data_IF_475830958623
#
_entry.id   IF_475830958623
#
_cell.length_a   1.000
_cell.length_b   1.000
_cell.length_c   1.000
_cell.angle_alpha   90.00
_cell.angle_beta   90.00
_cell.angle_gamma   90.00
#
_symmetry.space_group_name_H-M   'P 1'
#
loop_
_entity.id
_entity.type
_entity.pdbx_description
1 polymer ?
#
# COMPACT_ATOMS: atom_id res chain seq x y z
N UNK A 1 4.30 -5.29 35.64
CA UNK A 1 3.18 -4.74 34.55
C UNK A 1 4.20 -3.92 33.33
N UNK A 2 3.59 -4.53 32.46
CA UNK A 2 4.32 -4.41 31.11
C UNK A 2 4.85 -2.91 30.70
N UNK A 3 3.82 -2.14 31.36
CA UNK A 3 3.79 -0.23 31.44
C UNK A 3 5.16 -0.10 32.29
N UNK A 4 5.35 -0.80 33.49
CA UNK A 4 6.58 -0.28 33.65
C UNK A 4 7.96 -0.04 33.04
N UNK A 5 8.33 -0.84 31.98
CA UNK A 5 9.12 -0.96 31.05
C UNK A 5 9.35 0.29 30.58
N UNK A 6 8.12 0.94 30.24
CA UNK A 6 7.76 2.63 29.21
C UNK A 6 8.62 3.75 30.18
N UNK A 7 8.92 3.52 31.86
CA UNK A 7 9.64 4.12 32.94
C UNK A 7 10.73 5.51 32.36
N UNK A 8 11.61 4.19 31.43
CA UNK A 8 12.79 4.70 30.90
C UNK A 8 12.86 5.41 29.81
N UNK A 9 11.56 5.63 29.23
CA UNK A 9 11.51 6.23 27.66
C UNK A 9 10.64 7.66 28.03
N UNK A 10 10.65 8.45 27.30
CA UNK A 10 10.01 9.76 27.19
C UNK A 10 8.76 9.40 26.51
N UNK A 11 7.06 9.32 27.11
CA UNK A 11 6.11 8.87 26.54
C UNK A 11 5.24 10.29 26.04
N UNK A 12 4.40 10.43 24.75
CA UNK A 12 4.14 11.36 24.25
C UNK A 12 2.98 10.46 23.26
N UNK A 13 1.57 11.06 24.24
CA UNK A 13 0.31 10.55 23.57
C UNK A 13 -0.41 11.13 22.51
N UNK A 14 -0.60 10.73 21.94
CA UNK A 14 -1.62 11.58 20.63
C UNK A 14 -2.67 11.26 20.50
N UNK A 15 -3.43 12.06 21.10
CA UNK A 15 -5.14 11.39 21.15
C UNK A 15 -6.50 12.41 20.39
N UNK A 16 -7.44 12.10 19.59
CA UNK A 16 -8.19 13.04 18.59
C UNK A 16 -9.78 12.43 18.45
N UNK A 17 -10.69 13.25 17.98
CA UNK A 17 -12.02 13.31 18.11
C UNK A 17 -12.17 12.30 17.22
N UNK A 18 -11.63 12.54 15.96
CA UNK A 18 -11.83 11.07 14.79
C UNK A 18 -10.33 11.53 13.96
N UNK A 19 -10.84 10.37 12.92
CA UNK A 19 -9.45 9.44 12.15
C UNK A 19 -8.68 10.65 11.59
N UNK A 20 -9.38 11.65 11.12
CA UNK A 20 -9.21 12.64 10.26
C UNK A 20 -8.60 13.62 11.38
N UNK A 21 -8.48 14.27 12.08
CA UNK A 21 -7.64 15.06 13.18
C UNK A 21 -6.81 13.83 14.10
N UNK A 22 -6.91 12.64 14.66
CA UNK A 22 -5.66 11.50 14.52
C UNK A 22 -4.42 11.56 13.78
N UNK A 23 -5.20 11.87 12.51
CA UNK A 23 -3.75 11.84 10.52
C UNK A 23 -3.10 13.42 10.70
N UNK A 24 -4.27 14.61 11.33
CA UNK A 24 -3.57 15.93 11.27
C UNK A 24 -2.94 15.91 12.68
N UNK A 25 -2.47 15.60 13.80
CA UNK A 25 -1.87 15.22 14.75
C UNK A 25 -0.88 14.80 14.26
N UNK A 26 -0.69 13.72 13.84
CA UNK A 26 0.47 12.84 13.42
C UNK A 26 1.21 13.22 12.65
N UNK A 27 0.57 14.13 11.58
CA UNK A 27 1.69 15.12 10.60
C UNK A 27 2.18 15.78 11.20
N UNK A 28 1.69 16.38 12.13
CA UNK A 28 2.43 17.60 12.79
C UNK A 28 3.70 17.42 13.48
N UNK A 29 3.78 15.68 14.22
CA UNK A 29 4.89 15.40 15.05
C UNK A 29 5.44 14.52 13.54
N UNK A 30 5.13 14.53 12.56
CA UNK A 30 5.78 13.63 11.03
C UNK A 30 6.91 15.07 10.84
N UNK A 31 6.09 16.06 10.70
CA UNK A 31 6.43 17.22 10.03
C UNK A 31 7.78 18.05 10.68
N UNK A 32 7.65 17.70 12.07
CA UNK A 32 9.39 18.60 12.72
C UNK A 32 10.00 17.81 12.55
N UNK A 33 10.25 16.24 11.55
CA UNK A 33 11.17 15.51 11.28
C UNK A 33 11.96 15.92 10.14
N UNK A 34 11.23 16.61 9.36
CA UNK A 34 11.65 16.33 8.02
C UNK A 34 11.37 18.13 7.86
N UNK A 35 11.80 18.68 6.43
CA UNK A 35 11.67 20.10 6.17
C UNK A 35 11.43 21.10 5.39
N UNK A 36 10.28 19.75 4.83
CA UNK A 36 9.25 20.19 3.79
C UNK A 36 8.38 19.51 3.49
N UNK A 37 7.05 19.83 3.26
CA UNK A 37 5.80 19.41 2.81
C UNK A 37 5.94 18.71 1.19
N UNK A 38 5.55 17.62 1.72
CA UNK A 38 5.62 16.85 -0.22
C UNK A 38 4.60 17.53 -0.02
N UNK A 39 4.55 17.78 -2.18
CA UNK A 39 2.99 18.27 -2.87
C UNK A 39 2.31 16.96 -3.18
N UNK A 40 3.39 16.26 -3.66
CA UNK A 40 2.33 13.92 -3.28
C UNK A 40 1.54 14.29 -2.35
N UNK A 41 0.43 13.74 -1.79
CA UNK A 41 -0.25 13.15 -1.13
C UNK A 41 -1.49 12.08 -1.38
N UNK A 42 -1.54 11.43 -0.69
CA UNK A 42 -2.74 9.93 -0.42
C UNK A 42 -3.80 10.51 0.06
N UNK A 43 -4.61 10.51 -0.77
CA UNK A 43 -6.31 10.30 -0.15
C UNK A 43 -6.99 9.02 0.15
N UNK A 44 -7.52 8.68 1.05
CA UNK A 44 -8.13 7.30 1.97
C UNK A 44 -9.83 7.45 2.23
N UNK A 45 -10.42 6.94 2.05
CA UNK A 45 -11.67 6.92 2.81
C UNK A 45 -11.71 6.70 4.17
N UNK A 46 -12.33 7.15 4.85
CA UNK A 46 -12.24 6.66 6.40
C UNK A 46 -13.76 6.00 7.01
N UNK A 47 -14.44 6.11 5.59
CA UNK A 47 -15.80 5.07 5.87
C UNK A 47 -15.41 3.87 5.63
N UNK A 48 -15.97 2.49 6.12
CA UNK A 48 -16.26 1.42 6.15
C UNK A 48 -17.12 0.89 4.85
N UNK A 49 -16.83 0.30 3.62
CA UNK A 49 -15.67 -0.68 3.92
C UNK A 49 -13.95 -0.44 3.50
N UNK A 50 -13.79 0.75 3.48
CA UNK A 50 -12.92 1.20 2.62
C UNK A 50 -10.97 1.22 3.36
N UNK A 51 -10.64 0.33 4.69
CA UNK A 51 -9.79 0.63 5.13
C UNK A 51 -8.76 -0.16 4.13
N UNK A 52 -9.26 -1.67 3.84
CA UNK A 52 -8.64 -2.21 3.13
C UNK A 52 -8.40 -1.77 1.84
N UNK A 53 -8.65 -0.62 1.69
CA UNK A 53 -8.05 -0.07 0.23
C UNK A 53 -7.13 0.96 0.47
N UNK A 54 -6.90 1.74 1.48
CA UNK A 54 -6.12 2.84 1.89
C UNK A 54 -4.75 2.09 2.77
N UNK A 55 -4.25 1.23 3.45
CA UNK A 55 -4.18 0.62 4.08
C UNK A 55 -2.86 -0.14 3.14
N UNK A 56 -3.24 0.09 1.67
CA UNK A 56 -1.80 -0.09 0.94
C UNK A 56 -1.23 0.63 0.42
N UNK A 57 -1.13 1.99 0.98
CA UNK A 57 -0.40 3.03 0.97
C UNK A 57 0.44 3.12 1.80
N UNK A 58 0.43 1.95 3.24
CA UNK A 58 1.09 1.70 4.68
C UNK A 58 2.63 1.69 4.25
N UNK A 59 2.42 0.60 3.43
CA UNK A 59 3.96 0.17 2.99
C UNK A 59 4.48 1.17 2.13
N UNK A 60 4.05 2.25 1.44
CA UNK A 60 4.76 3.31 0.52
C UNK A 60 5.15 4.35 1.13
N UNK A 61 4.10 4.52 2.71
CA UNK A 61 4.88 5.33 3.04
C UNK A 61 5.80 5.35 4.59
N UNK A 62 5.66 3.93 5.00
CA UNK A 62 6.80 3.79 5.43
C UNK A 62 8.25 3.38 4.88
N UNK A 63 8.26 3.71 3.30
CA UNK A 63 9.04 3.80 2.60
C UNK A 63 9.51 5.16 2.12
N UNK A 64 8.70 6.19 1.79
CA UNK A 64 8.83 7.45 1.49
C UNK A 64 8.00 8.54 2.19
N UNK A 65 8.33 9.72 1.74
CA UNK A 65 7.60 10.65 3.00
C UNK A 65 6.06 11.10 3.08
N UNK A 66 5.28 10.88 1.94
CA UNK A 66 4.05 11.35 1.45
C UNK A 66 3.19 10.72 2.44
N UNK A 67 2.31 11.93 2.51
CA UNK A 67 1.11 11.24 3.72
C UNK A 67 -0.30 11.18 3.39
N UNK A 68 -0.22 9.96 4.21
CA UNK A 68 -2.51 9.50 3.98
C UNK A 68 -3.04 10.93 4.22
N UNK A 69 -4.26 11.61 4.01
CA UNK A 69 -4.88 12.33 4.42
C UNK A 69 -6.47 11.73 4.30
N UNK A 70 -7.39 12.29 5.09
CA UNK A 70 -8.58 10.96 5.22
C UNK A 70 -9.78 12.01 4.69
N UNK A 71 -10.84 11.57 3.77
CA UNK A 71 -11.73 11.94 3.27
C UNK A 71 -13.02 11.15 4.05
N UNK A 72 -14.31 12.00 3.83
CA UNK A 72 -15.77 11.16 4.14
C UNK A 72 -16.74 10.90 3.02
N UNK A 73 -17.66 9.63 2.63
CA UNK A 73 -18.64 9.95 1.91
C UNK A 73 -19.28 11.28 1.73
N UNK A 74 -19.22 11.75 2.82
CA UNK A 74 -20.32 13.13 3.21
C UNK A 74 -19.47 14.51 2.80
N UNK A 75 -18.28 13.99 2.08
CA UNK A 75 -17.25 14.97 1.88
C UNK A 75 -15.68 15.39 2.76
N UNK A 76 -15.20 16.51 2.47
CA UNK A 76 -13.72 16.66 2.87
C UNK A 76 -13.85 17.37 4.38
N UNK A 77 -13.59 16.44 5.34
CA UNK A 77 -13.07 17.16 6.56
C UNK A 77 -12.33 18.43 7.03
N UNK A 78 -12.65 19.27 7.63
CA UNK A 78 -12.05 20.60 7.98
C UNK A 78 -10.45 20.44 7.97
N UNK A 79 -10.28 19.13 8.68
CA UNK A 79 -8.68 19.13 9.05
C UNK A 79 -7.78 18.63 7.47
N UNK A 80 -8.44 18.08 6.72
CA UNK A 80 -8.58 17.42 5.48
C UNK A 80 -8.17 18.57 4.88
N UNK A 81 -9.12 19.63 4.53
CA UNK A 81 -9.40 20.82 3.85
C UNK A 81 -7.85 21.91 3.78
N UNK A 82 -7.47 21.69 5.32
CA UNK A 82 -6.66 22.81 6.61
C UNK A 82 -5.16 22.11 5.72
N UNK A 83 -4.74 21.22 5.89
CA UNK A 83 -3.85 20.34 5.76
C UNK A 83 -3.69 20.04 4.03
N UNK A 84 -4.46 20.12 3.03
CA UNK A 84 -4.10 20.73 1.60
C UNK A 84 -3.78 21.77 1.41
N UNK A 85 -4.57 22.91 2.37
CA UNK A 85 -4.39 24.21 2.14
C UNK A 85 -2.77 24.53 2.20
N UNK A 86 -2.06 24.13 2.91
CA UNK A 86 -0.49 24.26 2.94
C UNK A 86 0.57 23.58 2.07
N UNK A 87 -0.01 22.88 0.93
CA UNK A 87 0.44 22.96 -0.16
C UNK A 87 0.07 24.17 -1.59
N UNK A 88 -0.99 25.32 -1.02
CA UNK A 88 -1.13 26.16 -1.62
C UNK A 88 -1.85 26.36 -3.09
N UNK A 89 -2.99 24.92 -3.40
CA UNK A 89 -3.78 25.09 -4.72
C UNK A 89 -2.49 24.47 -5.34
N UNK A 90 -1.45 23.46 -5.11
CA UNK A 90 -0.77 22.86 -5.56
C UNK A 90 -0.46 21.66 -5.07
N UNK A 91 -1.53 21.08 -4.71
CA UNK A 91 -1.42 19.36 -4.03
C UNK A 91 -1.64 18.46 -5.08
N UNK A 92 -0.68 17.45 -5.67
CA UNK A 92 -0.93 16.02 -6.34
C UNK A 92 -1.52 14.98 -5.35
N UNK A 93 -3.21 15.12 -5.62
CA UNK A 93 -3.71 14.17 -4.33
C UNK A 93 -3.93 12.87 -5.50
N UNK A 94 -3.47 11.81 -4.63
CA UNK A 94 -3.62 10.29 -4.88
C UNK A 94 -4.45 9.49 -4.65
N UNK A 95 -6.19 9.37 -5.10
CA UNK A 95 -7.10 9.01 -4.33
C UNK A 95 -7.08 7.30 -4.63
N UNK A 96 -6.92 6.57 -3.24
CA UNK A 96 -7.21 4.85 -3.72
C UNK A 96 -8.58 4.68 -3.24
N UNK A 97 -9.47 3.95 -4.37
CA UNK A 97 -10.42 3.26 -3.89
C UNK A 97 -11.64 4.31 -5.90
N UNK A 98 -12.00 3.28 -6.40
CA UNK A 98 -12.64 3.27 -7.43
C UNK A 98 -14.05 4.13 -6.74
N UNK A 99 -14.55 5.03 -8.09
CA UNK A 99 -16.12 5.93 -8.49
C UNK A 99 -17.11 4.82 -7.37
N UNK A 100 -17.18 3.87 -7.27
CA UNK A 100 -18.29 2.92 -6.14
C UNK A 100 -17.88 2.92 -4.70
N UNK A 101 -16.85 3.65 -4.32
CA UNK A 101 -16.31 3.91 -2.84
C UNK A 101 -16.59 5.49 -2.71
N UNK A 102 -15.23 5.98 -3.47
CA UNK A 102 -15.28 7.61 -3.44
C UNK A 102 -16.22 8.18 -4.72
N UNK A 103 -17.26 8.68 -4.25
CA UNK A 103 -18.05 9.53 -5.62
C UNK A 103 -17.15 10.80 -6.35
N UNK A 104 -17.50 10.79 -7.30
CA UNK A 104 -17.11 12.13 -8.22
C UNK A 104 -17.07 13.41 -7.48
N UNK A 105 -18.42 13.54 -6.76
CA UNK A 105 -18.67 15.16 -6.13
C UNK A 105 -17.39 14.98 -5.14
N UNK A 106 -17.10 14.25 -4.31
CA UNK A 106 -16.16 14.81 -3.66
C UNK A 106 -14.75 14.74 -4.13
N UNK A 107 -14.40 13.90 -4.72
CA UNK A 107 -13.80 14.22 -6.28
C UNK A 107 -13.38 15.40 -6.93
N UNK A 108 -14.32 16.44 -7.38
CA UNK A 108 -14.30 18.10 -7.56
C UNK A 108 -14.15 18.76 -6.60
N UNK A 109 -14.73 18.51 -5.04
CA UNK A 109 -14.28 19.33 -4.04
C UNK A 109 -12.53 19.61 -3.73
N UNK A 110 -12.04 18.15 -4.06
CA UNK A 110 -10.70 17.80 -4.05
C UNK A 110 -9.82 18.48 -5.03
N UNK A 111 -10.62 18.88 -6.38
CA UNK A 111 -10.02 19.60 -7.39
C UNK A 111 -9.45 21.36 -6.72
N UNK A 112 -9.95 21.64 -5.96
CA UNK A 112 -10.29 22.97 -5.22
C UNK A 112 -8.48 23.39 -4.88
N UNK A 113 -8.58 22.53 -4.42
CA UNK A 113 -6.77 21.88 -3.76
C UNK A 113 -5.52 21.51 -4.95
N UNK A 114 -6.03 21.23 -5.86
CA UNK A 114 -4.66 20.72 -6.72
C UNK A 114 -5.41 19.60 -7.90
N UNK A 115 -4.05 18.95 -8.48
CA UNK A 115 -4.66 17.92 -8.94
C UNK A 115 -4.98 16.67 -9.15
N UNK A 116 -6.25 16.16 -8.65
CA UNK A 116 -6.75 14.68 -8.43
C UNK A 116 -6.43 13.87 -9.05
N UNK A 117 -5.94 12.71 -9.05
CA UNK A 117 -5.98 11.12 -10.04
C UNK A 117 -5.93 10.40 -8.88
N UNK A 118 -7.24 9.12 -9.37
CA UNK A 118 -7.34 8.08 -8.87
C UNK A 118 -6.36 6.62 -9.46
N UNK A 119 -6.24 5.88 -8.28
CA UNK A 119 -5.52 4.85 -8.34
C UNK A 119 -6.79 3.47 -8.20
N UNK A 120 -7.35 3.27 -9.41
CA UNK A 120 -8.72 2.87 -8.95
C UNK A 120 -8.35 1.03 -8.59
N UNK A 121 -8.84 0.86 -7.78
CA UNK A 121 -9.66 -0.52 -7.36
C UNK A 121 -10.99 -0.87 -7.10
N UNK A 122 -11.76 -1.80 -7.55
CA UNK A 122 -12.98 -2.34 -7.23
C UNK A 122 -13.02 -3.05 -6.17
N UNK A 123 -12.13 -3.80 -5.70
CA UNK A 123 -12.12 -4.49 -4.38
C UNK A 123 -10.67 -4.30 -3.88
N UNK A 124 -10.61 -4.81 -2.65
CA UNK A 124 -8.77 -4.52 -2.44
C UNK A 124 -8.36 -5.55 -3.19
N UNK A 125 -8.28 -6.77 -3.45
CA UNK A 125 -7.13 -7.13 -4.11
C UNK A 125 -6.86 -6.39 -5.38
N UNK A 126 -7.60 -6.02 -6.60
CA UNK A 126 -7.53 -5.09 -7.21
C UNK A 126 -6.91 -4.09 -7.05
N UNK A 127 -7.19 -2.84 -5.82
CA UNK A 127 -7.13 -1.90 -5.34
C UNK A 127 -4.71 -2.07 -4.85
N UNK A 128 -4.97 -3.21 -4.10
CA UNK A 128 -3.23 -3.64 -4.34
C UNK A 128 -2.70 -3.51 -4.96
N UNK A 129 -3.24 -4.24 -6.12
CA UNK A 129 -2.99 -4.54 -7.60
C UNK A 129 -2.74 -2.75 -8.26
N UNK A 130 -3.26 -2.15 -8.24
CA UNK A 130 -2.98 -1.05 -8.80
C UNK A 130 -2.30 0.17 -7.85
N UNK A 131 -2.29 -0.08 -6.97
CA UNK A 131 -1.07 0.44 -6.16
C UNK A 131 0.15 0.08 -6.35
N UNK A 132 0.56 -1.20 -6.55
CA UNK A 132 1.71 -2.23 -6.58
C UNK A 132 2.14 -1.80 -8.14
N UNK A 133 1.07 -1.46 -9.04
CA UNK A 133 1.42 -1.36 -10.42
C UNK A 133 1.99 0.44 -10.88
N UNK A 134 1.44 1.24 -10.16
CA UNK A 134 0.91 2.62 -10.79
C UNK A 134 2.48 3.27 -10.15
N UNK A 135 2.70 4.33 -11.14
CA UNK A 135 3.65 5.31 -11.03
C UNK A 135 3.24 6.84 -11.87
N UNK A 136 3.65 7.53 -11.45
CA UNK A 136 3.54 8.88 -11.79
C UNK A 136 5.03 9.65 -11.99
N UNK A 137 5.94 9.79 -12.75
CA UNK A 137 7.01 10.19 -13.23
C UNK A 137 7.09 11.27 -13.47
N UNK A 138 5.92 12.15 -13.18
CA UNK A 138 6.22 13.63 -12.71
C UNK A 138 6.33 14.20 -11.23
N UNK A 139 5.69 13.12 -10.67
CA UNK A 139 6.20 12.74 -9.14
C UNK A 139 7.36 12.15 -8.53
N UNK A 140 7.00 11.53 -9.25
CA UNK A 140 8.17 10.10 -8.57
C UNK A 140 7.27 8.74 -7.60
N UNK A 141 6.17 9.23 -7.60
CA UNK A 141 5.25 8.28 -6.42
C UNK A 141 4.82 6.82 -7.65
N UNK A 142 4.40 6.14 -6.44
CA UNK A 142 4.00 5.03 -6.68
C UNK A 142 5.18 3.89 -6.90
N UNK A 143 4.79 2.62 -6.63
CA UNK A 143 5.80 2.03 -7.02
C UNK A 143 6.49 1.26 -8.55
N UNK A 144 5.19 1.49 -9.49
CA UNK A 144 6.01 1.02 -10.79
C UNK A 144 5.72 -0.27 -11.50
N UNK A 145 5.68 -1.82 -10.14
CA UNK A 145 5.48 -2.70 -10.18
C UNK A 145 5.01 -3.44 -11.51
N UNK A 146 5.46 -3.66 -12.60
CA UNK A 146 5.32 -4.01 -13.94
C UNK A 146 6.12 -5.16 -14.63
N UNK A 147 7.29 -5.07 -14.13
CA UNK A 147 8.20 -6.06 -14.71
C UNK A 147 8.84 -7.23 -13.41
N UNK A 148 9.26 -8.00 -13.12
CA UNK A 148 10.22 -8.83 -12.18
C UNK A 148 10.98 -8.40 -11.96
N UNK A 149 11.43 -8.63 -10.14
CA UNK A 149 12.61 -8.78 -9.51
C UNK A 149 11.97 -7.37 -7.94
N UNK A 150 11.20 -7.58 -7.67
CA UNK A 150 10.78 -6.45 -6.42
C UNK A 150 10.00 -7.91 -5.49
N UNK A 151 9.79 -7.18 -4.19
CA UNK A 151 9.08 -7.73 -3.11
C UNK A 151 7.75 -7.35 -3.19
N UNK A 152 6.92 -8.39 -2.61
CA UNK A 152 5.35 -8.23 -2.27
C UNK A 152 5.20 -8.78 -0.74
N UNK A 153 4.42 -7.69 -0.29
CA UNK A 153 3.73 -8.10 1.24
C UNK A 153 2.17 -8.96 1.06
N UNK A 154 2.13 -10.17 0.94
CA UNK A 154 0.91 -10.76 1.28
C UNK A 154 0.23 -10.50 2.99
N UNK A 155 -1.05 -10.38 2.72
CA UNK A 155 -1.39 -10.66 3.88
C UNK A 155 -3.36 -10.80 3.36
N UNK A 156 -3.80 -11.60 4.27
CA UNK A 156 -5.71 -11.73 4.24
C UNK A 156 -5.99 -10.42 4.18
N UNK A 157 -7.52 -10.20 3.34
CA UNK A 157 -8.91 -9.51 4.18
C UNK A 157 -9.49 -9.83 5.13
N UNK A 158 -9.24 -11.10 5.43
CA UNK A 158 -9.60 -11.77 6.78
C UNK A 158 -9.29 -11.44 7.45
N UNK A 159 -8.24 -10.88 8.01
CA UNK A 159 -7.40 -9.77 9.15
C UNK A 159 -6.73 -8.99 8.88
N UNK A 160 -7.26 -7.68 8.12
CA UNK A 160 -6.71 -6.35 7.11
C UNK A 160 -5.71 -5.90 8.29
N UNK A 161 -6.35 -6.19 9.98
CA UNK A 161 -5.53 -5.48 11.00
C UNK A 161 -3.71 -5.52 11.29
N UNK A 162 -3.30 -7.08 10.32
CA UNK A 162 -2.43 -7.69 10.33
C UNK A 162 -1.60 -7.03 9.16
N UNK A 163 -1.69 -6.59 8.50
CA UNK A 163 -1.18 -5.80 7.05
C UNK A 163 -0.42 -4.69 7.68
N UNK A 164 -1.16 -3.56 8.32
CA UNK A 164 0.05 -2.88 8.87
C UNK A 164 0.71 -2.90 9.27
N UNK A 165 1.43 -4.22 10.34
CA UNK A 165 2.13 -4.40 11.04
C UNK A 165 3.74 -4.88 10.02
N UNK A 166 3.15 -4.88 8.95
CA UNK A 166 4.32 -5.77 7.86
C UNK A 166 4.87 -4.17 7.39
N UNK A 167 4.25 -3.10 7.11
CA UNK A 167 4.60 -1.89 6.64
C UNK A 167 6.21 -1.80 6.68
N UNK A 168 6.98 -1.89 7.89
CA UNK A 168 8.31 -1.72 7.80
C UNK A 168 9.05 -2.51 6.82
N UNK A 169 8.75 -3.61 6.35
CA UNK A 169 9.39 -4.83 5.27
C UNK A 169 9.04 -4.06 4.26
N UNK A 170 8.08 -2.99 3.42
CA UNK A 170 8.56 -2.32 2.69
C UNK A 170 9.83 -1.76 2.05
N UNK A 171 10.99 -1.52 3.18
CA UNK A 171 12.39 -0.91 3.21
C UNK A 171 13.26 -2.33 3.23
N UNK A 172 12.57 -3.26 4.17
CA UNK A 172 13.24 -4.32 4.74
C UNK A 172 14.30 -5.48 3.53
N UNK A 173 14.76 -5.01 2.16
CA UNK A 173 14.83 -5.85 1.42
C UNK A 173 14.46 -5.41 -0.13
N UNK A 174 13.84 -5.47 -0.60
CA UNK A 174 12.84 -5.79 -1.96
C UNK A 174 11.80 -4.41 -2.04
N UNK A 175 12.23 -3.24 -2.69
CA UNK A 175 10.51 -3.07 -2.58
C UNK A 175 9.89 -3.44 -2.69
N UNK A 176 8.72 -3.70 -1.75
CA UNK A 176 7.38 -4.33 -1.33
C UNK A 176 6.11 -3.73 -0.97
N UNK A 177 5.65 -3.69 -1.99
CA UNK A 177 3.90 -2.99 -1.67
C UNK A 177 3.58 -3.68 -0.84
N UNK A 178 2.07 -4.07 -0.70
CA UNK A 178 1.37 -5.12 0.10
C UNK A 178 0.43 -5.31 -1.07
N UNK A 179 -0.05 -6.79 -1.03
CA UNK A 179 -0.82 -7.48 -1.65
C UNK A 179 -2.01 -7.88 -0.78
N UNK A 180 -3.11 -7.96 -1.20
CA UNK A 180 -4.24 -8.80 -0.86
C UNK A 180 -4.69 -9.95 -1.38
N UNK A 181 -4.73 -11.05 -0.36
CA UNK A 181 -5.40 -12.20 -0.78
C UNK A 181 -6.70 -12.26 -0.56
N UNK A 182 -7.55 -12.53 -0.81
CA UNK A 182 -8.94 -12.46 -0.93
C UNK A 182 -9.41 -13.70 0.27
N UNK A 183 -10.07 -13.15 1.31
CA UNK A 183 -9.96 -14.14 2.32
C UNK A 183 -9.02 -14.95 2.33
N UNK A 184 -7.36 -14.78 2.21
CA UNK A 184 -6.65 -15.66 2.49
C UNK A 184 -6.39 -16.48 0.96
N UNK A 185 -7.16 -16.22 -0.14
CA UNK A 185 -7.03 -16.94 -1.30
C UNK A 185 -6.54 -16.27 -2.40
N UNK A 186 -5.77 -16.65 -2.89
CA UNK A 186 -5.53 -16.17 -4.93
C UNK A 186 -6.79 -16.13 -5.52
N UNK A 187 -6.92 -14.38 -5.93
CA UNK A 187 -8.04 -14.19 -6.86
C UNK A 187 -7.41 -14.73 -8.36
N UNK A 188 -8.12 -14.26 -9.32
CA UNK A 188 -7.56 -14.96 -10.91
C UNK A 188 -6.56 -13.42 -11.51
N UNK A 189 -7.03 -12.66 -10.88
CA UNK A 189 -6.70 -11.07 -10.85
C UNK A 189 -5.21 -10.98 -10.33
N UNK A 190 -5.25 -11.48 -9.03
CA UNK A 190 -3.90 -11.62 -8.60
C UNK A 190 -2.84 -12.66 -9.18
N UNK A 191 -3.68 -13.48 -9.74
CA UNK A 191 -2.65 -14.84 -10.66
C UNK A 191 -2.06 -14.09 -11.34
N UNK A 192 -2.65 -13.42 -12.12
CA UNK A 192 -2.64 -13.12 -13.62
C UNK A 192 -1.36 -11.59 -13.27
N UNK A 193 -1.64 -10.67 -12.40
CA UNK A 193 -0.66 -9.41 -12.00
C UNK A 193 1.10 -10.75 -11.58
N UNK A 194 1.01 -11.10 -10.68
CA UNK A 194 1.88 -12.13 -10.41
C UNK A 194 2.55 -13.10 -11.65
N UNK A 195 1.60 -14.07 -12.37
CA UNK A 195 2.40 -13.91 -13.87
C UNK A 195 3.23 -13.02 -14.50
N UNK A 196 2.54 -11.98 -14.52
CA UNK A 196 3.36 -10.72 -15.64
C UNK A 196 4.28 -10.54 -14.49
N UNK A 197 4.93 -10.13 -13.59
CA UNK A 197 5.80 -9.71 -12.96
C UNK A 197 6.60 -11.35 -12.25
N UNK A 198 6.33 -12.59 -13.20
CA UNK A 198 7.15 -13.78 -12.77
C UNK A 198 8.34 -13.45 -13.14
N UNK A 199 9.60 -14.13 -12.30
CA UNK A 199 11.00 -13.38 -13.09
C UNK A 199 11.32 -15.23 -14.27
N UNK A 200 12.14 -14.36 -15.44
CA UNK A 200 12.72 -15.81 -16.10
C UNK A 200 13.78 -15.95 -16.71
N UNK A 201 15.14 -16.60 -16.64
CA UNK A 201 16.15 -16.73 -17.05
C UNK A 201 16.51 -17.47 -18.47
N UNK A 202 17.51 -17.49 -18.76
CA UNK A 202 17.47 -17.58 -20.50
C UNK A 202 18.72 -19.09 -20.60
N UNK A 203 19.86 -18.89 -19.67
CA UNK A 203 20.61 -19.31 -19.13
C UNK A 203 21.40 -20.50 -18.06
N UNK A 204 21.09 -19.54 -16.81
CA UNK A 204 21.40 -20.47 -15.46
C UNK A 204 20.36 -19.28 -14.92
N UNK A 205 19.58 -20.13 -13.71
CA UNK A 205 18.85 -19.54 -12.79
C UNK A 205 19.71 -18.01 -11.92
N UNK A 206 20.74 -18.13 -11.75
CA UNK A 206 21.41 -16.96 -11.14
C UNK A 206 21.41 -15.80 -11.56
N UNK A 207 21.27 -15.63 -12.80
CA UNK A 207 21.01 -14.13 -13.58
C UNK A 207 19.93 -13.58 -13.09
N UNK A 208 18.96 -13.74 -11.90
CA UNK A 208 17.66 -13.22 -11.67
C UNK A 208 17.27 -12.28 -12.68
N UNK A 209 16.41 -11.75 -12.79
CA UNK A 209 15.96 -10.73 -11.15
C UNK A 209 15.08 -12.17 -10.35
N UNK A 210 15.18 -11.55 -9.32
CA UNK A 210 14.50 -12.48 -8.41
C UNK A 210 13.53 -11.95 -7.43
N UNK A 211 11.97 -11.77 -7.88
CA UNK A 211 10.69 -11.73 -6.31
C UNK A 211 11.17 -12.54 -5.05
N UNK A 212 10.61 -11.84 -3.81
CA UNK A 212 10.67 -12.37 -2.68
C UNK A 212 9.05 -12.18 -2.27
N UNK A 213 8.88 -12.76 -1.10
CA UNK A 213 7.00 -12.60 -0.80
C UNK A 213 7.50 -12.97 1.13
N UNK A 214 6.69 -11.59 1.42
CA UNK A 214 6.77 -12.41 2.60
C UNK A 214 5.31 -12.51 3.05
N UNK A 215 4.81 -13.18 4.19
CA UNK A 215 3.78 -13.82 4.15
C UNK A 215 3.13 -13.37 5.20
N UNK A 216 1.71 -12.75 5.63
CA UNK A 216 1.47 -12.39 7.09
C UNK A 216 0.28 -12.48 7.58
N UNK A 217 0.18 -13.91 8.17
CA UNK A 217 -1.17 -14.94 8.74
C UNK A 217 -0.22 -15.66 9.08
N UNK A 218 -1.51 -16.80 9.63
CA UNK A 218 -1.84 -18.06 9.74
C UNK A 218 -2.26 -19.18 9.17
N UNK A 219 -1.93 -20.03 8.92
CA UNK A 219 -2.30 -21.55 8.22
C UNK A 219 -3.82 -21.33 7.95
N UNK A 220 -4.02 -20.71 8.78
CA UNK A 220 -5.72 -21.17 8.58
C UNK A 220 -6.70 -20.04 8.16
N UNK A 221 -6.02 -19.26 7.94
CA UNK A 221 -6.48 -17.68 6.77
C UNK A 221 -5.73 -18.06 5.57
N UNK A 222 -3.98 -18.45 5.20
CA UNK A 222 -2.99 -18.38 4.30
C UNK A 222 -2.98 -19.84 4.04
N UNK A 223 -3.91 -20.70 3.63
CA UNK A 223 -3.69 -22.21 3.60
C UNK A 223 -2.01 -22.51 2.97
N UNK A 224 -1.56 -23.39 3.01
CA UNK A 224 -0.25 -23.86 2.24
C UNK A 224 -0.29 -24.24 0.96
N UNK A 225 -1.50 -24.42 0.40
CA UNK A 225 -2.15 -24.24 -1.34
C UNK A 225 -1.67 -22.83 -1.93
N UNK A 226 -2.15 -22.09 -1.11
CA UNK A 226 -2.19 -20.26 -1.27
C UNK A 226 -0.44 -20.28 -1.21
N UNK A 227 0.13 -21.01 -0.16
CA UNK A 227 1.33 -20.21 0.18
C UNK A 227 2.41 -20.83 -1.31
N UNK A 228 1.88 -22.03 -1.60
CA UNK A 228 2.69 -22.79 -3.06
C UNK A 228 2.10 -22.09 -4.04
N UNK A 229 0.69 -21.81 -4.50
CA UNK A 229 0.86 -20.94 -5.78
C UNK A 229 2.03 -19.28 -5.53
N UNK A 230 1.38 -19.13 -4.06
CA UNK A 230 2.10 -17.77 -4.33
C UNK A 230 3.78 -18.26 -4.25
N UNK A 231 4.83 -19.30 -3.52
CA UNK A 231 6.01 -19.76 -4.53
C UNK A 231 6.37 -19.88 -5.33
N UNK A 232 5.36 -20.57 -6.07
CA UNK A 232 5.36 -20.65 -8.14
C UNK A 232 5.12 -19.36 -8.86
N UNK A 233 4.53 -18.53 -8.12
CA UNK A 233 4.40 -17.07 -8.71
C UNK A 233 5.69 -16.29 -8.68
N UNK A 234 6.40 -16.53 -7.64
CA UNK A 234 7.42 -15.60 -7.31
C UNK A 234 8.64 -16.40 -7.77
N UNK A 235 8.88 -17.52 -8.26
CA UNK A 235 9.73 -18.29 -8.10
C UNK A 235 10.29 -18.29 -9.65
N UNK A 236 11.72 -18.32 -10.18
CA UNK A 236 12.08 -17.83 -11.55
C UNK A 236 12.29 -19.33 -12.38
N UNK A 237 11.96 -18.84 -13.67
CA UNK A 237 11.71 -20.19 -13.80
C UNK A 237 12.42 -20.25 -15.66
N UNK A 238 12.90 -21.41 -16.33
CA UNK A 238 13.24 -21.48 -17.78
C UNK A 238 12.06 -20.41 -18.69
N UNK A 239 13.29 -19.38 -19.31
CA UNK A 239 12.19 -18.75 -20.41
C UNK A 239 11.71 -20.01 -21.51
N UNK A 240 12.39 -21.35 -21.76
CA UNK A 240 12.00 -22.40 -22.52
C UNK A 240 10.78 -23.26 -21.93
N UNK A 241 10.60 -23.17 -20.89
CA UNK A 241 9.73 -24.00 -19.79
C UNK A 241 10.35 -25.68 -19.27
N UNK A 242 11.77 -25.48 -19.58
CA UNK A 242 12.11 -26.97 -19.11
C UNK A 242 12.16 -26.42 -17.75
N UNK A 243 11.95 -26.89 -16.20
CA UNK A 243 12.12 -26.72 -14.93
C UNK A 243 12.91 -27.34 -14.54
N UNK A 244 13.49 -26.88 -13.37
CA UNK A 244 15.04 -26.87 -12.42
C UNK A 244 14.75 -28.43 -11.70
N UNK A 245 13.72 -29.45 -11.91
CA UNK A 245 13.32 -30.29 -11.37
C UNK A 245 14.47 -31.91 -11.38
N UNK A 246 15.63 -31.76 -12.06
CA UNK A 246 16.28 -32.71 -12.46
C UNK A 246 17.86 -32.57 -11.38
N UNK A 247 17.87 -31.70 -10.11
CA UNK A 247 19.34 -31.58 -9.20
C UNK A 247 18.57 -32.59 -8.26
#
# INVERSE_FOLDING_TARGET
>A
MELDKLTEFKIKTIQAANPAAFTQKVKEEFSKTIDHIEKAVIIGLMDEPAEEYKITAANWISHMNESLLNISSDGIPEETTEALALREGRAKMYVLGSENVIRDEVIGELNEYGEVERIEGNNAVSQSIAMASYKDDSTDFGWGITEPGHGFVFASTASPELAITAAPFAHLGKHAPLIWLDEGQMTDDLYQYLAKVKPVFHHDPTEGPYNHGYVLGEFDTISFKTQGILDEKLEIVSADGDGHGNH
#
